data_IF_999154753081
#
_entry.id   IF_999154753081
#
_cell.length_a   1.000
_cell.length_b   1.000
_cell.length_c   1.000
_cell.angle_alpha   90.00
_cell.angle_beta   90.00
_cell.angle_gamma   90.00
#
_symmetry.space_group_name_H-M   'P 1'
#
loop_
_entity.id
_entity.type
_entity.pdbx_description
1 polymer ?
#
# COMPACT_ATOMS: atom_id res chain seq x y z
N UNK A 1 -5.65 2.96 -21.53
CA UNK A 1 -4.68 4.40 -21.30
C UNK A 1 -5.70 5.18 -20.64
N UNK A 2 -5.73 5.61 -19.82
CA UNK A 2 -6.53 6.46 -18.54
C UNK A 2 -6.74 7.95 -19.14
N UNK A 3 -7.84 8.54 -19.49
CA UNK A 3 -8.26 9.46 -20.04
C UNK A 3 -8.94 10.54 -18.72
N UNK A 4 -9.13 11.88 -19.07
CA UNK A 4 -10.11 12.91 -18.65
C UNK A 4 -9.66 12.54 -16.49
N UNK A 5 -8.27 12.39 -16.64
CA UNK A 5 -7.94 12.58 -15.30
C UNK A 5 -7.70 14.13 -15.11
N UNK A 6 -8.72 14.14 -13.62
CA UNK A 6 -8.33 15.73 -12.63
C UNK A 6 -7.77 15.27 -11.25
N UNK A 7 -6.62 15.35 -11.26
CA UNK A 7 -5.83 14.91 -9.84
C UNK A 7 -5.48 15.68 -9.44
N UNK A 8 -6.08 15.84 -7.78
CA UNK A 8 -5.11 16.97 -6.83
C UNK A 8 -4.44 16.15 -5.80
N UNK A 9 -3.28 17.04 -5.26
CA UNK A 9 -2.74 16.89 -4.25
C UNK A 9 -2.22 17.99 -3.20
N UNK A 10 -2.39 17.54 -1.81
CA UNK A 10 -2.75 18.69 -1.11
C UNK A 10 -1.37 18.33 -0.46
N UNK A 11 -0.77 19.64 0.63
CA UNK A 11 0.30 19.21 1.37
C UNK A 11 -0.07 18.49 2.23
N UNK A 12 1.52 17.87 2.71
CA UNK A 12 0.81 17.52 4.25
C UNK A 12 0.26 15.89 3.60
N UNK A 13 -0.61 15.48 2.79
CA UNK A 13 -1.35 14.14 2.53
C UNK A 13 -0.37 12.71 1.85
N UNK A 14 -0.79 11.95 2.61
CA UNK A 14 0.16 10.78 2.18
C UNK A 14 -1.11 9.95 0.74
N UNK A 15 -1.31 9.84 -0.22
CA UNK A 15 -1.96 9.19 -1.25
C UNK A 15 -1.28 7.90 -1.83
N UNK A 16 -2.24 6.85 -1.51
CA UNK A 16 -2.36 5.91 -2.33
C UNK A 16 -2.13 5.65 -3.46
N UNK A 17 -1.86 5.39 -4.54
CA UNK A 17 -2.06 4.93 -5.91
C UNK A 17 -2.70 3.69 -6.10
N UNK A 18 -3.45 3.23 -5.69
CA UNK A 18 -4.11 1.75 -6.04
C UNK A 18 -4.56 1.52 -7.49
N UNK A 19 -4.81 0.04 -7.55
CA UNK A 19 -5.42 -0.58 -8.90
C UNK A 19 -4.49 -1.71 -9.76
N UNK A 20 -5.20 -2.83 -10.27
CA UNK A 20 -4.94 -4.47 -10.19
C UNK A 20 -3.66 -3.77 -11.37
N UNK A 21 -2.96 -5.02 -11.55
CA UNK A 21 -1.71 -4.77 -11.97
C UNK A 21 -1.79 -4.80 -13.58
N UNK A 22 -0.86 -4.00 -14.35
CA UNK A 22 -1.38 -3.55 -15.91
C UNK A 22 -2.24 -2.02 -15.81
N UNK A 23 -2.52 -1.97 -15.04
CA UNK A 23 -3.69 -0.31 -15.33
C UNK A 23 -3.14 0.97 -15.18
N UNK A 24 -1.61 1.06 -15.00
CA UNK A 24 -1.21 2.23 -15.53
C UNK A 24 -0.46 2.94 -14.61
N UNK A 25 -0.20 2.33 -13.09
CA UNK A 25 0.24 3.44 -11.57
C UNK A 25 1.59 3.93 -12.09
N UNK A 26 3.05 2.31 -12.45
CA UNK A 26 3.85 3.26 -12.84
C UNK A 26 3.93 4.27 -13.70
N UNK A 27 3.13 3.91 -15.01
CA UNK A 27 2.96 5.06 -16.51
C UNK A 27 3.08 6.35 -15.59
N UNK A 28 1.35 6.48 -14.57
CA UNK A 28 0.99 8.03 -14.27
C UNK A 28 2.14 8.42 -13.20
N UNK A 29 2.73 7.45 -12.21
CA UNK A 29 4.08 8.21 -11.81
C UNK A 29 5.03 8.39 -11.90
N UNK A 30 5.34 7.74 -13.33
CA UNK A 30 6.40 8.61 -14.12
C UNK A 30 6.34 9.89 -15.15
N UNK A 31 5.27 10.03 -15.40
CA UNK A 31 4.27 10.94 -15.52
C UNK A 31 4.48 12.18 -15.01
N UNK A 32 3.68 11.84 -13.60
CA UNK A 32 3.85 12.78 -12.62
C UNK A 32 5.10 13.71 -12.20
N UNK A 33 5.96 12.77 -12.30
CA UNK A 33 7.59 12.92 -12.29
C UNK A 33 8.39 13.47 -12.86
N UNK A 34 7.53 13.84 -14.54
CA UNK A 34 7.61 14.54 -15.61
C UNK A 34 8.64 13.40 -16.58
N UNK A 35 9.25 12.13 -16.10
CA UNK A 35 9.90 11.67 -16.92
C UNK A 35 9.34 10.79 -18.04
N UNK A 36 8.34 10.83 -18.33
CA UNK A 36 7.30 10.52 -19.48
C UNK A 36 6.25 11.82 -19.62
N UNK A 37 5.78 12.48 -20.79
CA UNK A 37 5.24 13.13 -21.13
C UNK A 37 3.86 12.49 -21.41
N UNK A 38 2.64 13.54 -20.93
CA UNK A 38 1.19 12.94 -20.80
C UNK A 38 0.99 13.17 -22.43
N UNK A 39 -0.42 12.15 -22.94
CA UNK A 39 -0.43 11.91 -24.54
C UNK A 39 -1.01 13.35 -24.17
N UNK A 40 -2.36 13.56 -23.82
CA UNK A 40 -2.82 14.89 -23.78
C UNK A 40 -3.11 15.51 -21.82
N UNK A 41 -3.22 16.55 -21.81
CA UNK A 41 -3.13 17.12 -20.49
C UNK A 41 -2.02 17.89 -20.58
N UNK A 42 -2.45 18.35 -18.73
CA UNK A 42 -0.78 19.11 -18.32
C UNK A 42 -0.64 18.38 -16.77
N UNK A 43 0.43 18.46 -16.36
CA UNK A 43 0.86 18.36 -15.11
C UNK A 43 1.89 19.79 -14.40
N UNK A 44 0.80 19.91 -13.02
CA UNK A 44 1.40 21.09 -12.69
C UNK A 44 1.97 21.09 -11.53
N UNK A 45 3.04 21.42 -11.19
CA UNK A 45 2.98 21.54 -9.63
C UNK A 45 3.63 23.37 -9.12
N UNK A 46 2.96 23.27 -8.14
CA UNK A 46 3.03 25.06 -7.62
C UNK A 46 2.43 25.89 -8.63
N UNK A 47 1.30 25.63 -9.67
CA UNK A 47 0.79 26.22 -10.84
C UNK A 47 1.90 26.49 -11.78
N UNK A 48 2.90 25.78 -11.94
CA UNK A 48 3.55 25.88 -13.07
C UNK A 48 3.68 24.54 -13.72
N UNK A 49 3.46 24.85 -15.26
CA UNK A 49 3.61 23.43 -16.03
C UNK A 49 5.03 22.67 -15.50
N UNK A 50 4.98 20.98 -15.64
CA UNK A 50 5.92 20.54 -15.30
C UNK A 50 6.79 20.16 -16.23
N UNK A 51 6.52 20.13 -17.20
CA UNK A 51 6.92 20.22 -19.07
C UNK A 51 8.04 21.62 -19.28
N UNK A 52 7.65 22.73 -18.81
CA UNK A 52 8.30 23.95 -19.03
C UNK A 52 9.37 24.22 -17.93
N UNK A 53 9.45 22.96 -17.08
CA UNK A 53 10.15 23.74 -15.73
C UNK A 53 11.59 22.50 -16.21
N UNK A 54 12.99 23.16 -16.07
CA UNK A 54 14.27 22.41 -16.17
C UNK A 54 14.20 21.75 -15.30
N UNK A 55 15.02 20.90 -16.12
CA UNK A 55 15.48 19.37 -14.79
C UNK A 55 15.86 19.43 -13.45
N UNK A 56 17.03 20.66 -13.35
CA UNK A 56 17.60 20.72 -11.90
C UNK A 56 16.47 21.26 -11.42
N UNK A 57 16.05 22.17 -11.74
CA UNK A 57 14.52 22.92 -11.00
C UNK A 57 13.61 22.16 -10.49
N UNK A 58 12.97 21.13 -11.56
CA UNK A 58 12.56 19.50 -11.33
C UNK A 58 12.79 19.00 -10.19
N UNK A 59 14.21 18.82 -9.97
CA UNK A 59 14.38 17.62 -9.02
C UNK A 59 14.72 18.74 -7.82
N UNK A 60 14.18 19.91 -7.79
CA UNK A 60 13.90 20.89 -6.54
C UNK A 60 12.22 20.85 -5.94
N UNK A 61 12.03 20.26 -6.70
CA UNK A 61 9.85 20.52 -6.72
C UNK A 61 9.72 19.35 -6.45
N UNK A 62 10.31 17.84 -6.99
CA UNK A 62 9.24 16.33 -6.42
C UNK A 62 11.15 15.59 -6.52
N UNK A 63 10.81 14.43 -5.62
CA UNK A 63 11.73 13.12 -5.43
C UNK A 63 10.83 11.95 -5.87
N UNK A 64 12.16 10.85 -6.63
CA UNK A 64 11.14 9.85 -7.19
C UNK A 64 12.11 8.74 -6.60
N UNK A 65 11.73 8.08 -6.04
CA UNK A 65 11.77 6.28 -5.52
C UNK A 65 11.45 5.82 -6.63
N UNK A 66 11.66 4.72 -7.67
CA UNK A 66 11.71 3.62 -8.38
C UNK A 66 11.78 2.46 -7.35
N UNK A 67 10.87 0.92 -7.92
CA UNK A 67 11.02 -0.17 -7.85
C UNK A 67 12.47 -1.00 -7.71
N UNK A 68 13.25 -0.16 -8.77
CA UNK A 68 14.18 -1.15 -9.09
C UNK A 68 15.25 -0.75 -8.00
N UNK A 69 16.37 -1.89 -8.20
CA UNK A 69 17.09 -2.23 -6.95
C UNK A 69 18.67 -1.43 -7.30
N UNK A 70 18.37 -0.43 -6.95
CA UNK A 70 19.91 0.26 -6.44
C UNK A 70 21.47 -0.29 -6.08
N UNK A 71 22.12 -0.98 -7.11
CA UNK A 71 23.32 -2.03 -6.40
C UNK A 71 24.69 -0.72 -7.11
N UNK A 72 24.83 -0.46 -5.67
CA UNK A 72 26.38 0.91 -6.11
C UNK A 72 27.45 -0.11 -5.15
N UNK A 73 28.27 -0.79 -5.67
CA UNK A 73 29.14 -1.29 -4.93
C UNK A 73 30.09 0.38 -4.31
N UNK A 74 30.35 -0.62 -3.14
CA UNK A 74 31.53 0.68 -2.42
C UNK A 74 30.57 1.52 -1.86
N UNK A 75 28.86 1.55 -1.94
CA UNK A 75 28.33 2.78 -1.15
C UNK A 75 27.70 2.59 0.08
N UNK A 76 28.71 3.71 1.16
CA UNK A 76 27.88 3.69 2.19
C UNK A 76 26.48 3.69 2.26
N UNK A 77 25.62 4.09 3.30
CA UNK A 77 24.35 4.35 3.42
C UNK A 77 24.50 6.22 3.11
N UNK A 78 25.40 6.64 3.82
CA UNK A 78 25.42 7.92 4.12
C UNK A 78 25.90 8.66 2.74
N UNK A 79 26.74 7.55 1.84
CA UNK A 79 26.65 8.00 0.37
C UNK A 79 25.34 8.12 -0.73
N UNK A 80 25.01 7.12 -0.09
CA UNK A 80 23.65 7.43 -0.93
C UNK A 80 22.71 8.00 -0.55
N UNK A 81 22.36 8.36 0.09
CA UNK A 81 21.66 10.03 1.10
C UNK A 81 22.50 10.82 0.38
N UNK A 82 23.70 11.17 0.24
CA UNK A 82 24.30 12.85 -0.01
C UNK A 82 23.96 12.41 -1.51
N UNK A 83 23.84 11.76 -2.48
CA UNK A 83 23.18 11.49 -3.58
C UNK A 83 22.11 12.55 -3.32
N UNK A 84 21.05 12.99 -2.89
CA UNK A 84 19.93 13.36 -2.95
C UNK A 84 19.91 15.04 -2.72
N UNK A 85 21.25 15.22 -2.23
CA UNK A 85 21.74 16.78 -2.26
C UNK A 85 22.54 17.51 -3.85
N UNK A 86 22.37 16.14 -4.72
CA UNK A 86 23.19 16.44 -5.57
C UNK A 86 22.19 17.88 -6.63
N UNK A 87 20.87 18.18 -6.47
CA UNK A 87 20.10 19.49 -7.08
C UNK A 87 20.87 20.93 -6.28
N UNK A 88 21.46 20.47 -5.48
CA UNK A 88 22.02 21.98 -4.24
C UNK A 88 23.37 21.99 -4.27
N UNK A 89 24.15 20.83 -4.97
CA UNK A 89 25.75 21.19 -4.84
C UNK A 89 26.21 22.41 -5.57
N UNK A 90 27.23 22.77 -5.24
CA UNK A 90 28.40 23.99 -6.49
C UNK A 90 28.28 23.42 -7.68
N UNK A 91 29.25 24.34 -8.49
CA UNK A 91 29.85 23.79 -9.46
C UNK A 91 31.23 22.78 -9.43
N UNK A 92 31.55 22.20 -8.80
CA UNK A 92 32.69 21.58 -8.00
C UNK A 92 31.79 20.35 -7.37
N UNK A 93 30.55 20.28 -7.07
CA UNK A 93 30.14 19.07 -6.86
C UNK A 93 30.10 18.67 -4.91
N UNK A 94 30.77 19.95 -4.41
CA UNK A 94 30.70 19.94 -3.18
C UNK A 94 29.54 20.71 -2.48
N UNK A 95 29.12 19.54 -1.34
CA UNK A 95 27.79 19.92 -0.37
C UNK A 95 28.65 20.80 0.35
N UNK A 96 27.49 21.53 1.44
CA UNK A 96 27.89 23.08 1.78
C UNK A 96 27.44 21.71 3.53
N UNK A 97 28.23 22.78 4.88
CA UNK A 97 27.89 22.19 6.08
C UNK A 97 26.31 21.71 6.41
N UNK A 98 25.44 22.47 5.89
CA UNK A 98 24.23 22.60 5.83
C UNK A 98 23.14 21.34 4.86
N UNK A 99 23.78 21.00 3.86
CA UNK A 99 23.56 20.05 3.11
C UNK A 99 23.63 18.59 4.21
N UNK A 100 25.22 18.46 5.04
CA UNK A 100 25.45 17.51 5.71
C UNK A 100 24.10 17.24 6.75
N UNK A 101 24.13 17.94 7.11
CA UNK A 101 22.94 18.88 8.29
C UNK A 101 21.60 17.74 8.04
N UNK A 102 21.34 18.18 6.41
CA UNK A 102 20.17 17.58 6.62
C UNK A 102 20.22 15.99 5.76
N UNK A 103 21.12 15.71 5.23
CA UNK A 103 21.56 14.39 4.97
C UNK A 103 21.43 13.45 6.97
N UNK A 104 22.09 13.86 7.80
CA UNK A 104 21.93 13.40 8.69
C UNK A 104 20.44 13.34 9.48
N UNK A 105 19.83 14.34 9.43
CA UNK A 105 18.42 14.10 9.47
C UNK A 105 17.70 13.07 9.14
N UNK A 106 17.73 13.26 7.57
CA UNK A 106 17.01 11.94 6.77
C UNK A 106 17.36 10.73 7.11
N UNK A 107 18.76 10.29 7.73
CA UNK A 107 19.14 9.42 8.44
C UNK A 107 18.33 9.04 9.13
N UNK A 108 18.46 10.12 10.13
CA UNK A 108 17.58 9.82 11.57
C UNK A 108 16.21 9.16 11.45
N UNK A 109 15.70 10.56 10.85
CA UNK A 109 14.31 10.33 9.74
C UNK A 109 13.95 8.34 9.88
N UNK A 110 14.43 7.58 9.71
CA UNK A 110 14.44 6.48 9.02
C UNK A 110 14.94 5.64 9.80
N UNK A 111 15.64 6.03 11.01
CA UNK A 111 16.44 5.24 11.92
C UNK A 111 17.31 4.02 11.32
N UNK A 112 18.73 4.95 10.79
CA UNK A 112 19.55 4.51 9.82
C UNK A 112 21.14 4.68 10.64
N UNK A 113 20.94 5.55 11.88
CA UNK A 113 21.94 6.46 12.04
C UNK A 113 23.16 5.33 12.72
N UNK A 114 23.01 4.45 13.06
CA UNK A 114 24.30 3.07 13.62
C UNK A 114 24.31 2.60 12.55
N UNK A 115 23.99 3.40 11.31
CA UNK A 115 24.41 2.25 10.11
C UNK A 115 24.64 3.06 9.30
N UNK A 116 25.19 4.50 8.94
CA UNK A 116 25.16 5.93 8.58
C UNK A 116 26.25 5.10 7.59
N UNK A 117 27.64 4.60 7.95
CA UNK A 117 28.76 4.08 7.38
C UNK A 117 28.95 2.54 6.86
N UNK A 118 27.96 1.73 6.96
CA UNK A 118 27.23 0.49 6.69
C UNK A 118 27.28 0.90 5.10
N UNK A 119 28.30 -0.40 4.40
CA UNK A 119 27.36 -0.37 2.82
C UNK A 119 26.68 -1.09 2.61
N UNK A 120 25.67 -0.84 1.57
CA UNK A 120 24.70 -0.89 0.85
C UNK A 120 24.06 -2.72 0.77
N UNK A 121 25.22 -3.42 0.25
CA UNK A 121 25.45 -4.54 0.51
C UNK A 121 24.96 -5.41 1.92
N UNK A 122 25.70 -5.31 2.99
CA UNK A 122 25.55 -5.66 4.06
C UNK A 122 24.09 -5.41 4.70
N UNK A 123 23.01 -4.08 4.26
CA UNK A 123 21.94 -4.17 4.68
C UNK A 123 20.60 -4.83 4.25
N UNK A 124 19.67 -5.75 4.96
CA UNK A 124 18.60 -5.66 4.56
C UNK A 124 17.98 -5.08 3.63
N UNK A 125 16.57 -6.19 2.59
CA UNK A 125 15.62 -5.63 2.04
C UNK A 125 15.15 -4.35 2.26
N UNK A 126 14.53 -4.58 3.88
CA UNK A 126 13.73 -2.93 4.19
C UNK A 126 14.53 -1.90 4.89
N UNK A 127 16.46 -2.35 5.18
CA UNK A 127 16.83 -1.11 5.26
C UNK A 127 17.33 -0.32 4.16
N UNK A 128 17.70 -1.07 3.11
CA UNK A 128 17.75 -0.98 1.78
C UNK A 128 16.70 0.17 1.24
N UNK A 129 15.81 -0.05 1.61
CA UNK A 129 14.34 0.50 1.23
C UNK A 129 14.32 1.65 1.98
N UNK A 130 14.63 1.79 2.86
CA UNK A 130 14.52 3.21 4.22
C UNK A 130 15.61 4.14 3.82
N UNK A 131 17.30 3.38 3.02
CA UNK A 131 17.81 4.67 2.69
C UNK A 131 17.49 4.86 1.63
N UNK A 132 16.82 4.30 0.59
CA UNK A 132 16.01 5.37 -0.79
C UNK A 132 15.36 5.96 -0.19
N UNK A 133 14.21 6.04 0.88
CA UNK A 133 13.52 6.85 1.50
C UNK A 133 14.43 8.04 2.07
N UNK A 134 15.37 7.98 2.79
CA UNK A 134 16.17 8.89 2.89
C UNK A 134 16.81 9.71 1.75
N UNK A 135 17.39 9.41 0.97
CA UNK A 135 17.67 9.79 -0.03
C UNK A 135 16.82 11.01 -0.90
N UNK A 136 15.36 10.36 -0.88
CA UNK A 136 14.12 11.13 -1.26
C UNK A 136 14.03 11.83 -0.14
N UNK A 137 14.14 11.69 1.12
CA UNK A 137 13.84 12.92 2.64
C UNK A 137 15.28 14.06 2.01
N UNK A 138 16.39 14.04 1.73
CA UNK A 138 17.81 14.64 1.78
C UNK A 138 17.03 14.80 0.24
N UNK A 139 16.39 14.91 -0.78
CA UNK A 139 16.42 15.80 -1.50
C UNK A 139 15.57 16.84 -1.24
N UNK A 140 15.03 17.00 -0.25
CA UNK A 140 14.12 18.06 0.47
C UNK A 140 13.25 18.66 -0.48
N UNK A 141 12.16 18.17 -1.19
CA UNK A 141 11.14 18.52 -1.89
C UNK A 141 9.84 18.41 -1.31
N UNK A 142 8.93 19.09 -1.60
CA UNK A 142 7.81 19.42 -1.34
C UNK A 142 6.47 18.45 -1.44
N UNK A 143 7.57 17.71 -2.87
CA UNK A 143 6.57 16.22 -3.28
C UNK A 143 7.60 14.64 -3.36
N UNK A 144 7.01 13.88 -3.03
CA UNK A 144 7.86 12.58 -2.84
C UNK A 144 7.37 11.37 -3.68
N UNK A 145 7.84 11.15 -4.59
CA UNK A 145 6.73 9.51 -5.49
C UNK A 145 7.54 8.65 -5.01
N UNK A 146 6.86 7.94 -4.59
CA UNK A 146 7.32 6.35 -4.72
C UNK A 146 6.48 5.09 -5.49
N UNK A 147 7.53 4.49 -5.92
CA UNK A 147 6.83 3.56 -6.88
C UNK A 147 6.95 2.21 -6.02
N UNK A 148 5.95 1.48 -5.84
CA UNK A 148 6.07 0.40 -5.12
C UNK A 148 6.78 0.08 -4.07
N UNK A 149 7.08 1.08 -2.90
CA UNK A 149 7.27 1.14 -1.68
C UNK A 149 8.21 -0.16 -1.01
N UNK A 150 7.04 -0.58 -0.59
CA UNK A 150 7.32 -2.00 0.05
C UNK A 150 6.88 -3.67 -0.46
N UNK A 151 7.18 -3.42 -1.98
CA UNK A 151 7.31 -4.59 -2.48
C UNK A 151 8.65 -5.44 -2.35
N UNK A 152 8.75 -6.77 -2.14
CA UNK A 152 9.53 -7.90 -2.05
C UNK A 152 10.17 -7.56 -0.12
N UNK A 153 9.66 -6.51 0.71
CA UNK A 153 9.39 -6.71 2.10
C UNK A 153 8.48 -7.91 2.65
N UNK A 154 9.26 -8.26 3.88
CA UNK A 154 7.87 -9.15 4.52
C UNK A 154 7.20 -8.59 5.34
N UNK A 155 6.29 -8.62 5.82
CA UNK A 155 4.96 -7.77 6.56
C UNK A 155 5.55 -6.85 7.79
N UNK A 156 6.20 -7.26 8.62
CA UNK A 156 6.84 -6.07 9.55
C UNK A 156 7.18 -4.91 9.11
N UNK A 157 7.91 -5.39 8.02
CA UNK A 157 8.98 -3.78 7.46
C UNK A 157 7.92 -3.26 6.58
N UNK A 158 6.84 -4.00 5.80
CA UNK A 158 5.76 -3.23 5.25
C UNK A 158 5.29 -2.00 5.80
N UNK A 159 4.66 -2.57 7.19
CA UNK A 159 4.19 -1.87 8.35
C UNK A 159 4.91 -0.45 8.56
N UNK A 160 6.16 -0.84 9.08
CA UNK A 160 7.31 0.00 9.17
C UNK A 160 7.47 1.54 8.36
N UNK A 161 7.83 0.32 7.06
CA UNK A 161 7.70 1.69 5.47
C UNK A 161 6.46 2.43 6.01
N UNK A 162 5.34 2.00 5.78
CA UNK A 162 3.84 2.62 5.80
C UNK A 162 3.55 3.65 7.13
N UNK A 163 4.10 3.10 8.20
CA UNK A 163 4.08 4.20 8.84
C UNK A 163 4.97 5.29 9.36
N UNK A 164 5.98 4.87 8.58
CA UNK A 164 7.43 6.16 8.62
C UNK A 164 6.75 6.87 7.44
N UNK A 165 5.92 6.84 5.91
CA UNK A 165 5.75 7.45 4.71
C UNK A 165 4.56 8.66 5.48
N UNK A 166 3.56 7.96 6.29
CA UNK A 166 2.62 8.69 6.98
C UNK A 166 2.93 9.73 7.75
N UNK A 167 3.85 9.03 8.66
CA UNK A 167 4.43 10.10 9.74
C UNK A 167 5.40 11.21 9.27
N UNK A 168 5.76 11.18 8.03
CA UNK A 168 6.46 11.72 7.28
C UNK A 168 5.65 13.24 6.75
N UNK A 169 4.87 12.51 6.01
CA UNK A 169 3.74 13.32 5.32
C UNK A 169 3.24 14.59 6.53
N UNK A 170 2.63 13.97 7.13
CA UNK A 170 2.38 15.05 8.55
C UNK A 170 3.20 15.56 9.00
N UNK A 171 4.30 15.53 9.62
CA UNK A 171 4.94 15.88 10.36
C UNK A 171 6.23 16.74 9.35
N UNK A 172 6.22 16.78 8.23
CA UNK A 172 7.42 17.66 7.50
C UNK A 172 6.15 18.66 6.25
N UNK A 173 4.88 18.10 6.45
CA UNK A 173 3.97 18.78 5.81
C UNK A 173 4.13 18.57 4.33
N UNK A 174 5.41 17.58 3.57
CA UNK A 174 5.26 17.46 2.15
C UNK A 174 4.54 16.36 2.01
N UNK A 175 4.05 16.48 0.12
CA UNK A 175 3.10 15.49 -0.11
C UNK A 175 3.86 14.29 -0.21
N UNK A 176 3.38 13.03 -0.18
CA UNK A 176 3.58 11.78 -0.44
C UNK A 176 2.63 10.90 -1.26
N UNK A 177 2.80 10.55 -2.37
CA UNK A 177 2.20 9.49 -3.44
C UNK A 177 3.11 8.28 -3.66
N UNK A 178 2.25 7.02 -2.69
CA UNK A 178 2.97 5.68 -2.89
C UNK A 178 1.64 4.90 -4.28
N UNK A 179 2.25 4.12 -5.32
CA UNK A 179 1.78 3.32 -5.33
C UNK A 179 2.17 2.20 -4.95
N UNK A 180 1.32 1.34 -4.47
CA UNK A 180 0.95 0.17 -4.20
C UNK A 180 0.15 -0.94 -4.50
N UNK A 181 0.32 -1.84 -4.18
CA UNK A 181 -0.60 -3.22 -4.07
C UNK A 181 -1.21 -3.96 -2.86
N UNK A 182 -1.16 -3.21 -1.92
CA UNK A 182 -1.07 -3.38 -0.50
C UNK A 182 -2.18 -2.63 -0.14
N UNK A 183 -3.56 -3.77 -0.15
CA UNK A 183 -4.83 -2.75 -0.25
C UNK A 183 -4.98 -2.51 1.19
N UNK A 184 -4.87 -3.86 2.21
CA UNK A 184 -5.29 -3.74 3.25
C UNK A 184 -4.48 -2.55 4.27
N UNK A 185 -2.88 -2.35 3.96
CA UNK A 185 -2.24 -1.05 4.44
C UNK A 185 -2.42 0.35 3.68
N UNK A 186 -2.42 0.34 2.48
CA UNK A 186 -3.61 1.47 1.93
C UNK A 186 -4.39 1.54 2.75
N UNK A 187 -5.45 1.27 2.68
CA UNK A 187 -6.77 1.44 3.64
C UNK A 187 -6.51 2.05 5.28
N UNK A 188 -5.45 1.50 5.92
CA UNK A 188 -5.00 1.98 6.87
C UNK A 188 -4.33 3.70 7.06
N UNK A 189 -3.53 3.81 6.25
CA UNK A 189 -2.39 4.19 6.86
C UNK A 189 -2.74 5.66 5.37
N UNK A 190 -3.46 6.22 4.25
CA UNK A 190 -3.74 7.30 3.45
C UNK A 190 -4.83 7.93 3.90
N UNK A 191 -4.15 8.89 3.96
CA UNK A 191 -5.35 10.35 3.69
C UNK A 191 -6.37 10.17 2.87
N UNK A 192 -5.62 9.91 1.61
CA UNK A 192 -6.39 9.63 0.29
C UNK A 192 -5.80 8.58 -0.53
N UNK A 193 -7.14 7.79 -1.44
CA UNK A 193 -6.82 6.80 -2.17
C UNK A 193 -7.00 7.31 -3.54
N UNK A 194 -6.39 6.89 -4.49
CA UNK A 194 -6.54 7.19 -6.34
C UNK A 194 -6.42 5.91 -6.94
N UNK A 195 -8.32 5.39 -6.94
CA UNK A 195 -8.63 3.94 -7.06
C UNK A 195 -8.06 3.88 -8.72
N UNK A 196 -7.10 3.44 -8.98
CA UNK A 196 -7.24 3.73 -10.96
C UNK A 196 -7.98 1.66 -11.14
N UNK A 197 -8.78 2.05 -12.36
CA UNK A 197 -9.74 0.91 -12.70
C UNK A 197 -8.86 1.06 -14.42
N UNK A 198 -9.23 -0.33 -14.98
CA UNK A 198 -8.70 -0.59 -16.20
C UNK A 198 -9.94 0.28 -16.96
N UNK A 199 -11.06 0.58 -16.91
CA UNK A 199 -12.00 1.03 -18.10
C UNK A 199 -12.31 2.67 -17.79
N UNK A 200 -12.60 3.19 -15.94
CA UNK A 200 -13.43 3.96 -15.31
C UNK A 200 -12.28 5.32 -14.93
N UNK A 201 -11.35 5.46 -15.31
CA UNK A 201 -10.41 6.05 -15.31
C UNK A 201 -9.76 6.42 -13.48
N UNK A 202 -9.99 7.40 -12.72
CA UNK A 202 -9.41 6.97 -11.02
C UNK A 202 -10.61 8.05 -10.16
N UNK A 203 -10.70 7.13 -9.48
CA UNK A 203 -11.70 7.80 -8.14
C UNK A 203 -11.29 7.83 -7.30
N UNK A 204 -11.28 9.18 -6.70
CA UNK A 204 -10.41 9.67 -5.61
C UNK A 204 -11.02 9.90 -4.51
N UNK A 205 -11.13 9.67 -3.19
CA UNK A 205 -11.28 9.98 -2.24
C UNK A 205 -10.31 9.46 -0.64
N UNK A 206 -11.13 9.83 0.45
CA UNK A 206 -10.60 8.72 1.69
C UNK A 206 -11.04 7.55 1.78
N UNK A 207 -10.00 6.89 2.01
CA UNK A 207 -10.88 5.24 2.10
C UNK A 207 -11.83 4.76 2.28
N UNK A 208 -12.43 5.12 3.59
CA UNK A 208 -13.82 4.87 3.70
C UNK A 208 -15.11 5.45 2.88
N UNK A 209 -14.76 6.62 2.25
CA UNK A 209 -16.08 6.57 1.27
C UNK A 209 -16.02 6.00 0.62
N UNK A 210 -14.80 5.67 -0.38
CA UNK A 210 -14.27 4.80 -1.39
C UNK A 210 -15.09 3.47 -1.14
N UNK A 211 -14.82 2.96 0.10
CA UNK A 211 -15.76 1.46 0.42
C UNK A 211 -16.53 1.25 0.43
N UNK A 212 -17.14 2.93 1.01
CA UNK A 212 -18.68 2.64 1.59
C UNK A 212 -19.57 2.62 0.27
N UNK A 213 -18.88 3.65 -0.52
CA UNK A 213 -19.77 3.98 -2.19
C UNK A 213 -19.96 2.95 -3.20
N UNK A 214 -18.89 1.55 -2.70
CA UNK A 214 -18.63 0.68 -3.20
C UNK A 214 -17.73 0.54 -4.42
N UNK A 215 -17.01 1.36 -4.52
CA UNK A 215 -15.92 1.68 -5.98
C UNK A 215 -14.92 0.75 -5.63
N UNK A 216 -14.46 -0.14 -4.49
CA UNK A 216 -13.48 -0.96 -4.25
C UNK A 216 -13.94 -2.37 -4.69
N UNK A 217 -15.49 -2.86 -4.24
CA UNK A 217 -15.71 -4.15 -4.99
C UNK A 217 -15.55 -3.72 -6.60
N UNK A 218 -16.45 -2.82 -7.19
CA UNK A 218 -16.13 -2.55 -8.48
C UNK A 218 -15.19 -3.16 -9.57
N UNK A 219 -14.32 -2.09 -9.09
CA UNK A 219 -12.67 -2.18 -9.39
C UNK A 219 -12.07 -3.60 -8.94
N UNK A 220 -12.27 -4.17 -7.94
CA UNK A 220 -11.93 -5.61 -7.58
C UNK A 220 -12.56 -6.78 -7.59
N UNK A 221 -13.70 -6.98 -8.39
CA UNK A 221 -14.87 -7.79 -8.54
C UNK A 221 -14.17 -8.78 -9.39
N UNK A 222 -14.57 -10.09 -9.06
CA UNK A 222 -13.66 -11.32 -10.17
C UNK A 222 -15.02 -12.58 -9.90
N UNK A 223 -14.68 -13.34 -10.77
CA UNK A 223 -15.52 -14.31 -10.72
C UNK A 223 -15.04 -15.37 -9.23
N UNK A 224 -13.78 -15.33 -8.92
CA UNK A 224 -13.04 -16.13 -8.17
C UNK A 224 -12.80 -15.36 -7.01
N UNK A 225 -12.97 -14.18 -6.52
CA UNK A 225 -12.94 -13.17 -5.32
C UNK A 225 -13.80 -11.39 -5.33
N UNK A 226 -13.45 -11.54 -4.50
CA UNK A 226 -14.50 -10.16 -4.22
C UNK A 226 -14.20 -9.38 -3.09
N UNK A 227 -14.17 -7.90 -3.22
CA UNK A 227 -13.60 -7.28 -2.18
C UNK A 227 -15.07 -7.24 -0.76
N UNK A 228 -14.65 -7.60 0.05
CA UNK A 228 -15.64 -7.07 0.86
C UNK A 228 -15.38 -5.67 2.19
N UNK A 229 -16.48 -5.23 1.66
CA UNK A 229 -16.51 -3.97 2.46
C UNK A 229 -16.71 -3.60 4.05
N UNK A 230 -17.19 -5.04 5.12
CA UNK A 230 -17.52 -5.25 6.29
C UNK A 230 -16.13 -5.09 6.87
N UNK A 231 -15.21 -5.72 6.12
CA UNK A 231 -13.61 -5.66 6.95
C UNK A 231 -12.42 -5.52 6.00
N UNK A 232 -12.92 -5.01 5.00
CA UNK A 232 -11.80 -4.49 4.01
C UNK A 232 -11.22 -5.34 3.15
N UNK A 233 -10.92 -6.47 3.59
CA UNK A 233 -10.50 -7.63 2.58
C UNK A 233 -11.40 -8.41 1.40
N UNK A 234 -10.46 -8.98 0.99
CA UNK A 234 -10.73 -9.90 -0.36
C UNK A 234 -11.04 -11.21 0.43
N UNK A 235 -12.19 -11.86 0.00
CA UNK A 235 -12.46 -13.13 0.40
C UNK A 235 -12.57 -14.12 -1.34
N UNK A 236 -12.33 -14.85 -0.93
CA UNK A 236 -12.70 -16.25 -2.24
C UNK A 236 -13.91 -16.60 -2.45
N UNK A 237 -14.29 -16.56 -3.81
CA UNK A 237 -15.75 -17.03 -3.94
C UNK A 237 -15.86 -18.69 -3.82
N UNK A 238 -16.35 -19.48 -3.17
CA UNK A 238 -16.00 -20.47 -3.22
C UNK A 238 -17.31 -21.02 -3.56
N UNK A 239 -17.25 -22.15 -5.02
CA UNK A 239 -18.67 -23.01 -4.55
C UNK A 239 -19.52 -23.73 -3.72
N UNK A 240 -20.75 -23.23 -3.15
CA UNK A 240 -21.43 -23.27 -2.06
C UNK A 240 -23.01 -24.12 -2.27
N UNK A 241 -22.84 -25.84 -2.40
CA UNK A 241 -23.62 -26.45 -2.79
C UNK A 241 -24.48 -26.84 -1.42
N UNK A 242 -24.03 -27.01 -0.26
CA UNK A 242 -24.39 -27.76 0.64
C UNK A 242 -25.27 -26.58 1.99
N UNK A 243 -26.18 -26.49 2.70
CA UNK A 243 -26.70 -25.60 3.89
C UNK A 243 -26.92 -25.88 4.83
N UNK A 244 -26.23 -24.86 6.10
CA UNK A 244 -26.16 -24.81 7.24
C UNK A 244 -26.67 -23.65 7.18
N UNK A 245 -27.00 -23.77 9.12
CA UNK A 245 -27.47 -23.00 10.06
C UNK A 245 -26.69 -22.55 11.08
N UNK A 246 -26.22 -21.24 11.33
CA UNK A 246 -25.13 -21.26 12.40
C UNK A 246 -25.81 -19.66 13.12
N UNK A 247 -25.69 -19.87 14.47
CA UNK A 247 -26.02 -18.84 15.40
C UNK A 247 -25.07 -18.92 16.45
N UNK A 248 -24.47 -17.94 17.40
CA UNK A 248 -24.02 -17.40 18.52
C UNK A 248 -22.47 -16.75 18.90
N UNK A 249 -22.21 -17.37 19.10
CA UNK A 249 -20.94 -16.37 19.61
C UNK A 249 -19.95 -15.56 18.48
N UNK A 250 -20.19 -14.26 18.58
CA UNK A 250 -19.77 -13.51 17.42
C UNK A 250 -18.17 -13.82 16.27
N UNK A 251 -17.18 -13.46 18.07
CA UNK A 251 -15.78 -13.88 17.59
C UNK A 251 -15.51 -15.47 17.00
N UNK A 252 -16.19 -16.10 17.21
CA UNK A 252 -15.87 -17.88 16.94
C UNK A 252 -16.58 -17.79 15.45
N UNK A 253 -17.95 -17.54 15.74
CA UNK A 253 -18.94 -17.09 14.26
C UNK A 253 -18.04 -16.53 12.52
N UNK A 254 -16.96 -15.57 13.20
CA UNK A 254 -16.51 -15.18 11.30
C UNK A 254 -15.25 -16.49 11.16
N UNK A 255 -14.69 -17.22 11.80
CA UNK A 255 -13.75 -17.72 12.17
C UNK A 255 -14.48 -19.63 11.14
N UNK A 256 -16.08 -19.44 11.76
CA UNK A 256 -16.52 -21.28 11.29
C UNK A 256 -17.30 -20.27 10.26
N UNK A 257 -17.81 -19.39 9.96
CA UNK A 257 -17.82 -18.67 8.37
C UNK A 257 -17.02 -18.77 7.49
N UNK A 258 -15.72 -18.24 7.73
CA UNK A 258 -14.57 -19.01 6.83
C UNK A 258 -14.06 -20.23 6.47
N UNK A 259 -14.36 -21.24 7.27
CA UNK A 259 -14.43 -22.94 7.36
C UNK A 259 -15.19 -23.27 6.75
N UNK A 260 -16.61 -22.93 7.07
CA UNK A 260 -17.49 -23.43 5.77
C UNK A 260 -17.67 -23.15 4.85
N UNK A 261 -17.49 -21.70 3.97
CA UNK A 261 -16.92 -21.27 3.01
C UNK A 261 -16.37 -21.88 2.27
N UNK A 262 -14.90 -22.46 2.72
CA UNK A 262 -13.98 -23.25 2.12
C UNK A 262 -13.96 -24.96 1.97
N UNK A 263 -15.13 -24.69 2.92
CA UNK A 263 -15.63 -26.51 2.61
C UNK A 263 -16.79 -26.53 1.76
N UNK A 264 -17.37 -25.63 1.35
CA UNK A 264 -18.51 -25.66 0.33
C UNK A 264 -20.13 -25.39 1.01
N UNK A 265 -19.88 -24.83 2.50
CA UNK A 265 -21.25 -25.21 2.59
C UNK A 265 -21.83 -23.62 2.69
N UNK A 266 -22.64 -22.91 2.53
CA UNK A 266 -23.73 -22.14 2.37
C UNK A 266 -24.40 -21.69 4.16
N UNK A 267 -24.45 -20.40 4.32
CA UNK A 267 -25.13 -20.47 5.59
C UNK A 267 -26.10 -19.87 5.49
N UNK A 268 -27.41 -20.33 5.58
CA UNK A 268 -29.02 -19.98 5.72
C UNK A 268 -29.70 -19.90 6.75
N UNK A 269 -30.98 -18.68 6.82
CA UNK A 269 -31.32 -19.22 7.78
C UNK A 269 -31.91 -20.16 8.70
N UNK A 270 -32.93 -21.11 7.66
CA UNK A 270 -33.66 -22.18 7.57
C UNK A 270 -32.54 -23.23 7.18
N UNK A 271 -32.53 -24.17 8.35
CA UNK A 271 -30.88 -25.25 7.23
C UNK A 271 -31.53 -26.45 8.46
N UNK A 272 -31.20 -27.98 7.92
CA UNK A 272 -31.79 -28.98 8.50
C UNK A 272 -30.85 -29.36 9.92
N UNK A 273 -29.19 -28.63 9.49
CA UNK A 273 -28.35 -28.95 10.39
C UNK A 273 -28.15 -27.37 10.85
N UNK A 274 -28.49 -27.40 11.82
CA UNK A 274 -27.92 -26.02 12.97
C UNK A 274 -26.63 -25.94 13.98
N UNK A 275 -25.41 -25.37 13.48
CA UNK A 275 -24.42 -24.76 14.44
C UNK A 275 -24.67 -24.28 15.05
N UNK A 276 -24.71 -24.44 16.84
CA UNK A 276 -24.77 -24.01 17.62
C UNK A 276 -23.24 -23.14 18.02
N UNK A 277 -22.69 -21.55 18.00
CA UNK A 277 -21.38 -21.97 18.60
C UNK A 277 -21.14 -20.92 20.26
N UNK A 278 -20.77 -21.45 20.85
CA UNK A 278 -20.41 -20.87 22.30
C UNK A 278 -19.06 -20.32 22.15
N UNK A 279 -18.35 -19.95 23.22
CA UNK A 279 -17.22 -19.07 23.28
C UNK A 279 -16.00 -20.63 23.57
N UNK A 280 -16.15 -21.58 23.75
CA UNK A 280 -15.15 -22.59 24.34
C UNK A 280 -15.06 -24.13 22.86
N UNK A 281 -16.62 -23.99 22.63
CA UNK A 281 -17.10 -25.17 21.43
C UNK A 281 -17.99 -24.61 20.88
N UNK A 282 -18.19 -25.70 19.80
CA UNK A 282 -19.36 -25.82 18.51
C UNK A 282 -20.40 -27.26 18.96
N UNK A 283 -21.50 -27.04 18.79
CA UNK A 283 -22.73 -28.10 19.02
C UNK A 283 -23.55 -27.97 18.01
N UNK A 284 -23.76 -29.27 17.19
CA UNK A 284 -24.92 -29.93 16.26
C UNK A 284 -25.43 -31.02 16.99
N UNK A 285 -26.82 -30.60 17.19
CA UNK A 285 -27.66 -31.60 17.94
C UNK A 285 -26.90 -31.65 19.01
N UNK A 286 -26.86 -32.78 19.53
CA UNK A 286 -26.15 -32.78 21.35
C UNK A 286 -24.83 -33.31 21.01
N UNK A 287 -24.25 -33.00 19.77
CA UNK A 287 -22.85 -33.76 20.43
C UNK A 287 -21.79 -32.04 20.55
N UNK A 288 -21.05 -31.74 21.41
CA UNK A 288 -20.04 -31.26 21.54
C UNK A 288 -18.95 -30.77 20.68
N UNK A 289 -18.25 -30.23 19.81
CA UNK A 289 -17.28 -30.48 19.29
C UNK A 289 -16.19 -28.58 19.56
N UNK A 290 -15.04 -29.66 19.66
CA UNK A 290 -14.35 -28.39 20.08
C UNK A 290 -12.97 -27.57 19.46
N UNK A 291 -13.27 -28.71 18.27
CA UNK A 291 -12.17 -27.82 16.93
C UNK A 291 -12.81 -27.67 15.70
N UNK A 292 -12.29 -26.75 14.77
CA UNK A 292 -13.24 -26.70 13.88
C UNK A 292 -12.92 -27.85 13.00
N UNK A 293 -12.08 -28.82 13.31
CA UNK A 293 -11.66 -29.29 12.32
C UNK A 293 -12.92 -30.81 12.30
N UNK A 294 -12.99 -30.82 13.99
CA UNK A 294 -13.89 -31.60 14.14
C UNK A 294 -15.94 -31.53 13.82
N UNK A 295 -15.87 -29.96 13.71
CA UNK A 295 -16.75 -29.66 13.09
C UNK A 295 -17.37 -30.07 11.89
N UNK A 296 -16.08 -29.61 10.59
CA UNK A 296 -16.43 -30.22 9.46
C UNK A 296 -15.97 -31.77 9.03
N UNK A 297 -15.40 -32.26 9.87
CA UNK A 297 -15.57 -33.91 10.03
C UNK A 297 -16.98 -34.50 9.95
N UNK A 298 -17.51 -33.89 11.14
CA UNK A 298 -19.14 -33.84 11.81
C UNK A 298 -20.14 -33.88 10.51
N UNK A 299 -19.91 -32.33 9.88
CA UNK A 299 -20.66 -31.88 8.53
C UNK A 299 -20.90 -32.61 7.69
N UNK A 300 -19.30 -33.54 7.05
CA UNK A 300 -19.07 -34.01 5.75
C UNK A 300 -19.89 -35.83 6.11
N UNK A 301 -20.48 -35.94 7.13
CA UNK A 301 -21.01 -37.62 7.65
C UNK A 301 -22.53 -36.52 7.45
N UNK A 302 -22.66 -35.60 7.75
CA UNK A 302 -24.09 -35.52 7.64
C UNK A 302 -25.18 -34.88 6.64
N UNK A 303 -23.86 -34.06 5.73
CA UNK A 303 -24.45 -33.59 4.71
C UNK A 303 -23.74 -33.73 3.28
N UNK A 304 -24.19 -35.31 3.14
CA UNK A 304 -23.23 -36.20 1.94
C UNK A 304 -24.51 -35.51 1.22
#
# INVERSE_FOLDING_TARGET
>A
MQSDLNLELRAGELVCLIGQNGCGKSTLLRTLAGLQKPLHGKVLVDNQELANIRIHEKARKLALVLTEKVDIENATVADIVRMGRQPYCNWWGNLSDADYNIVNEAIEMVHLEAKADCHLNELSDGERQRVMIAKALAQDTPLILLDEPTAHLDLPNRVEIMLLLHKLAHRTGKSVVISTHELDMALQAADRIWLMTKTDGIECGVPEDLVLQGHFHEAFQSKSYYFNSANGNFSMNYPMTKKVGVEGDKTRMYWTLRALARAGYMVVEEAEVVIKITPESWHIENEELKTVEELLTKLEKLVQ
#
